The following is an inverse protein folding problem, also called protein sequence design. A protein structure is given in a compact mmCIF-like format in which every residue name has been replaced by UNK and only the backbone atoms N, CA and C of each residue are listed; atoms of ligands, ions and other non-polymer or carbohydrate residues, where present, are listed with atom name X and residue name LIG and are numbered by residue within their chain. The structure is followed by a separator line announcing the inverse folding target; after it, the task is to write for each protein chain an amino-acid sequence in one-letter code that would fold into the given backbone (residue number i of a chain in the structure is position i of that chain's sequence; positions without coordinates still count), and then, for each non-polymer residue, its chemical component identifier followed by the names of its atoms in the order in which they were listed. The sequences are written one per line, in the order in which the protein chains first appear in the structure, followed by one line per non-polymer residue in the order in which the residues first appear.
data_IF_763193365720
#
_entry.id   IF_763193365720
#
_cell.length_a   1.000
_cell.length_b   1.000
_cell.length_c   1.000
_cell.angle_alpha   90.00
_cell.angle_beta   90.00
_cell.angle_gamma   90.00
#
_symmetry.space_group_name_H-M   'P 1'
#
loop_
_entity.id
_entity.type
_entity.pdbx_description
1 polymer ?
#
# COMPACT_ATOMS: atom_id res chain seq x y z
N UNK A 1 2.89 -3.63 20.83
CA UNK A 1 2.97 -4.18 19.33
C UNK A 1 3.96 -2.47 19.23
N UNK A 2 5.09 -3.34 17.90
CA UNK A 2 6.34 -3.16 17.62
C UNK A 2 6.18 -2.47 15.94
N UNK A 3 6.24 -1.29 15.61
CA UNK A 3 6.05 -1.36 14.03
C UNK A 3 7.87 -0.49 13.33
N UNK A 4 7.88 -0.93 12.27
CA UNK A 4 8.79 -0.53 11.32
C UNK A 4 8.67 -0.04 10.15
N UNK A 5 9.34 0.99 10.01
CA UNK A 5 9.03 1.56 8.78
C UNK A 5 9.90 1.26 7.41
N UNK A 6 9.56 2.05 6.36
CA UNK A 6 10.23 1.29 5.12
C UNK A 6 10.55 -0.02 5.07
N UNK A 7 9.39 -0.82 5.31
CA UNK A 7 9.52 -2.36 5.41
C UNK A 7 9.87 -3.16 3.54
N UNK A 8 11.03 -3.91 3.81
CA UNK A 8 11.26 -4.77 2.75
C UNK A 8 11.18 -6.20 3.07
N UNK A 9 10.63 -6.62 1.49
CA UNK A 9 11.12 -8.37 1.74
C UNK A 9 12.32 -8.46 0.58
N UNK A 10 12.75 -9.21 0.99
CA UNK A 10 13.94 -9.76 -0.04
C UNK A 10 13.73 -10.32 -1.45
N UNK A 11 12.35 -11.24 -1.58
CA UNK A 11 11.88 -11.59 -2.48
C UNK A 11 10.34 -10.49 -3.34
N UNK A 12 10.45 -9.81 -2.72
CA UNK A 12 9.39 -8.32 -3.66
C UNK A 12 10.24 -7.24 -4.32
N UNK A 13 10.05 -6.97 -5.18
CA UNK A 13 10.94 -6.02 -6.12
C UNK A 13 10.36 -5.54 -7.36
N UNK A 14 10.67 -4.47 -7.75
CA UNK A 14 10.01 -3.88 -8.87
C UNK A 14 11.22 -4.05 -10.08
N UNK A 15 11.34 -2.78 -10.40
CA UNK A 15 11.99 -3.48 -12.01
C UNK A 15 13.39 -3.11 -11.35
N UNK A 16 14.52 -3.30 -12.34
CA UNK A 16 15.84 -4.15 -11.94
C UNK A 16 16.10 -4.05 -10.15
N UNK A 17 15.14 -5.45 -10.10
CA UNK A 17 14.91 -5.45 -8.61
C UNK A 17 14.88 -4.83 -7.79
N UNK A 18 15.06 -3.42 -7.93
CA UNK A 18 14.36 -2.38 -7.06
C UNK A 18 13.71 -2.96 -6.05
N UNK A 19 14.26 -3.11 -4.60
CA UNK A 19 13.31 -3.36 -3.65
C UNK A 19 12.29 -2.44 -3.38
N UNK A 20 10.79 -3.54 -3.44
CA UNK A 20 9.73 -2.30 -3.02
C UNK A 20 9.07 -2.31 -1.22
N UNK A 21 8.88 -1.43 -1.14
CA UNK A 21 8.97 -1.04 0.36
C UNK A 21 7.45 -0.84 0.85
N UNK A 22 7.35 -1.04 2.00
CA UNK A 22 5.87 -0.65 2.71
C UNK A 22 6.15 0.36 3.78
N UNK A 23 5.41 1.37 3.47
CA UNK A 23 5.67 2.53 4.57
C UNK A 23 5.53 1.95 6.30
N UNK A 24 4.54 1.43 6.37
CA UNK A 24 5.36 0.32 8.07
C UNK A 24 4.33 -1.18 8.19
N UNK A 25 5.40 -1.91 8.94
CA UNK A 25 5.18 -3.26 9.03
C UNK A 25 4.82 -3.11 10.95
N UNK A 26 3.85 -4.17 10.79
CA UNK A 26 3.42 -4.11 12.40
C UNK A 26 3.50 -5.95 12.83
N UNK A 27 4.21 -5.41 13.86
CA UNK A 27 4.77 -6.62 14.37
C UNK A 27 4.39 -6.60 15.96
N UNK A 28 3.98 -8.01 16.50
CA UNK A 28 3.67 -8.20 17.78
C UNK A 28 4.67 -9.49 18.15
N UNK A 29 5.84 -9.39 18.95
CA UNK A 29 6.86 -10.02 19.17
C UNK A 29 7.21 -9.80 17.69
N UNK A 30 8.20 -11.28 17.28
CA UNK A 30 8.57 -11.28 16.20
C UNK A 30 7.56 -11.73 14.89
N UNK A 31 6.05 -11.70 15.47
CA UNK A 31 5.04 -12.33 14.24
C UNK A 31 4.59 -10.63 13.87
N UNK A 32 4.42 -10.77 12.24
CA UNK A 32 3.86 -10.06 11.42
C UNK A 32 2.26 -9.53 11.46
N UNK A 33 1.84 -9.00 12.09
CA UNK A 33 0.35 -8.41 12.47
C UNK A 33 -0.53 -7.93 10.84
N UNK A 34 0.20 -7.08 10.48
CA UNK A 34 -0.25 -6.52 9.19
C UNK A 34 1.01 -5.25 8.81
N UNK A 35 0.89 -4.97 7.35
CA UNK A 35 1.61 -3.87 6.72
C UNK A 35 0.21 -2.85 6.47
N UNK A 36 0.94 -1.98 6.27
CA UNK A 36 0.20 -0.19 6.10
C UNK A 36 0.78 0.19 5.02
N UNK A 37 0.16 0.83 4.11
CA UNK A 37 0.39 1.83 3.36
C UNK A 37 -0.71 2.74 3.40
N UNK A 38 0.47 4.13 3.55
CA UNK A 38 -0.11 5.62 3.45
C UNK A 38 -0.06 5.91 1.50
N UNK A 39 -1.74 5.69 1.19
CA UNK A 39 -1.07 5.90 -0.33
C UNK A 39 -1.51 7.53 -0.47
N UNK A 40 -0.61 8.36 -1.44
CA UNK A 40 -0.93 9.80 -1.42
C UNK A 40 -1.77 10.23 -3.12
N UNK A 41 -2.24 11.00 -3.12
CA UNK A 41 -2.64 11.28 -4.61
C UNK A 41 -2.12 10.76 -5.59
N UNK A 42 -0.59 10.77 -6.05
CA UNK A 42 -0.23 10.27 -7.08
C UNK A 42 -0.25 8.68 -7.09
N UNK A 43 -0.95 7.59 -6.10
CA UNK A 43 -1.04 6.92 -6.46
C UNK A 43 -2.92 5.96 -7.15
N UNK A 44 -3.37 7.13 -7.56
CA UNK A 44 -4.64 7.60 -7.59
C UNK A 44 -5.28 8.26 -9.05
N UNK A 45 -3.88 9.15 -9.47
CA UNK A 45 -4.18 9.96 -10.13
C UNK A 45 -2.76 10.42 -10.85
N UNK A 46 -2.83 10.53 -12.16
CA UNK A 46 -0.98 11.51 -12.67
C UNK A 46 -1.62 13.06 -12.17
N UNK A 47 -0.83 12.96 -11.48
CA UNK A 47 0.03 14.39 -11.08
C UNK A 47 1.10 14.94 -11.47
N UNK A 48 1.56 14.99 -13.00
CA UNK A 48 3.00 15.58 -13.32
C UNK A 48 3.79 15.99 -12.24
N UNK A 49 3.61 17.04 -11.43
CA UNK A 49 4.55 17.29 -9.68
C UNK A 49 4.65 16.37 -9.36
N UNK A 50 4.54 15.27 -9.32
CA UNK A 50 4.98 13.94 -8.38
C UNK A 50 5.23 12.96 -9.17
N UNK A 51 4.54 13.21 -10.48
CA UNK A 51 5.44 12.34 -10.89
C UNK A 51 6.10 12.58 -12.59
N UNK A 52 7.13 12.53 -13.19
CA UNK A 52 7.37 13.02 -14.56
C UNK A 52 6.80 12.79 -15.78
N UNK A 53 6.29 10.84 -15.66
CA UNK A 53 5.47 10.79 -16.77
C UNK A 53 4.54 9.96 -16.41
N UNK A 54 3.64 10.03 -17.58
CA UNK A 54 2.26 8.57 -17.64
C UNK A 54 3.23 7.53 -17.07
N UNK A 55 3.97 7.26 -18.21
CA UNK A 55 4.81 5.95 -17.72
C UNK A 55 5.02 5.74 -16.39
N UNK A 56 5.53 6.45 -15.48
CA UNK A 56 5.74 6.68 -14.15
C UNK A 56 4.71 6.33 -13.24
N UNK A 57 3.47 7.13 -13.86
CA UNK A 57 1.87 6.57 -12.84
C UNK A 57 2.08 5.20 -13.10
N UNK A 58 1.84 4.58 -14.19
CA UNK A 58 1.62 3.27 -14.55
C UNK A 58 1.78 2.08 -13.83
N UNK A 59 3.76 2.45 -14.07
CA UNK A 59 4.83 2.06 -13.27
C UNK A 59 4.25 1.72 -11.54
N UNK A 60 3.66 3.19 -10.90
CA UNK A 60 3.50 2.82 -9.65
C UNK A 60 2.32 1.86 -9.66
N UNK A 61 1.42 2.05 -10.50
CA UNK A 61 -0.29 1.21 -10.38
C UNK A 61 0.51 -0.26 -10.49
N UNK A 62 1.63 -0.59 -10.99
CA UNK A 62 1.57 -1.84 -11.21
C UNK A 62 2.49 -2.39 -9.97
N UNK A 63 3.23 -1.40 -9.56
CA UNK A 63 4.02 -1.77 -8.54
C UNK A 63 3.04 -1.89 -6.80
N UNK A 64 2.18 -0.97 -7.09
CA UNK A 64 0.66 -1.40 -6.18
C UNK A 64 0.15 -2.67 -6.26
N UNK A 65 -0.27 -3.08 -7.71
CA UNK A 65 -0.50 -4.44 -7.95
C UNK A 65 0.08 -5.59 -7.18
N UNK A 66 1.54 -5.40 -7.20
CA UNK A 66 2.71 -6.44 -7.03
C UNK A 66 2.58 -6.88 -5.32
N UNK A 67 2.39 -5.19 -4.98
CA UNK A 67 2.65 -5.27 -3.23
C UNK A 67 1.35 -5.95 -2.96
N UNK A 68 -0.24 -5.74 -3.06
CA UNK A 68 -1.60 -6.30 -3.18
C UNK A 68 -1.12 -7.88 -3.20
N UNK A 69 -0.44 -8.40 -4.55
CA UNK A 69 -0.52 -9.60 -4.98
C UNK A 69 0.36 -10.21 -3.67
N UNK A 70 1.42 -9.95 -3.47
CA UNK A 70 2.61 -10.18 -2.64
C UNK A 70 1.53 -10.36 -1.29
N UNK A 71 1.10 -9.61 -1.09
CA UNK A 71 0.35 -9.73 0.97
C UNK A 71 -0.44 -11.06 0.54
N UNK A 72 -1.81 -10.97 -0.27
CA UNK A 72 -2.46 -11.69 -0.81
C UNK A 72 -1.73 -13.00 -0.61
N UNK A 73 -0.91 -13.18 -1.46
CA UNK A 73 -0.47 -14.74 -1.48
C UNK A 73 0.42 -15.45 -0.43
N UNK A 74 0.88 -14.53 0.42
CA UNK A 74 1.61 -15.15 1.51
C UNK A 74 0.68 -14.43 3.05
N UNK A 75 -0.76 -14.40 2.51
CA UNK A 75 -1.48 -14.21 3.72
C UNK A 75 -1.24 -13.05 5.16
N UNK A 76 -0.57 -11.79 4.36
CA UNK A 76 -0.06 -10.74 5.40
C UNK A 76 -1.12 -9.50 4.91
N UNK A 77 -2.00 -9.81 6.10
CA UNK A 77 -2.98 -8.03 5.76
C UNK A 77 -2.54 -7.44 6.10
N UNK A 78 -3.14 -6.34 4.74
CA UNK A 78 -2.40 -5.43 4.35
C UNK A 78 -3.37 -4.20 3.86
N UNK A 79 -3.02 -2.69 4.61
CA UNK A 79 -4.05 -2.24 5.11
C UNK A 79 -3.97 -1.15 4.28
N UNK A 80 -4.62 -0.24 2.67
CA UNK A 80 -3.89 1.00 2.46
C UNK A 80 -4.93 1.67 2.50
N UNK A 81 -4.23 3.22 3.54
CA UNK A 81 -5.12 4.31 3.70
C UNK A 81 -5.06 5.27 2.55
N UNK A 82 -6.33 5.63 1.60
CA UNK A 82 -5.91 6.39 0.68
C UNK A 82 -6.17 8.09 1.50
N UNK A 83 -4.98 8.85 0.81
CA UNK A 83 -5.20 10.31 1.27
C UNK A 83 -6.06 10.83 2.12
N UNK A 84 -7.22 11.03 1.28
CA UNK A 84 -8.38 11.49 1.53
C UNK A 84 -9.08 11.12 2.57
N UNK A 85 -8.58 10.10 3.15
CA UNK A 85 -8.85 9.34 4.54
C UNK A 85 -8.64 9.73 5.69
N UNK A 86 -7.07 10.47 5.42
CA UNK A 86 -6.31 10.54 6.76
C UNK A 86 -6.61 11.66 7.75
N UNK A 87 -7.40 12.47 7.13
CA UNK A 87 -8.06 13.62 8.63
C UNK A 87 -9.02 13.45 8.84
N UNK A 88 -9.72 12.26 8.69
CA UNK A 88 -10.72 12.35 9.64
C UNK A 88 -11.11 11.22 10.46
N UNK A 89 -10.10 9.69 10.26
CA UNK A 89 -10.15 8.81 10.75
C UNK A 89 -9.28 8.88 11.74
N UNK A 90 -10.10 8.17 12.87
CA UNK A 90 -8.42 7.24 13.93
C UNK A 90 -7.88 6.08 13.43
N UNK A 91 -6.54 5.74 14.47
CA UNK A 91 -6.18 4.59 13.91
C UNK A 91 -6.90 3.40 14.60
N UNK A 92 -7.77 3.60 15.14
CA UNK A 92 -8.74 2.49 15.77
C UNK A 92 -9.81 2.50 14.55
N UNK A 93 -10.20 3.31 13.75
CA UNK A 93 -11.06 2.58 12.66
C UNK A 93 -10.22 2.45 11.51
N UNK A 94 -8.99 3.02 11.30
CA UNK A 94 -8.39 2.58 10.05
C UNK A 94 -7.96 0.90 10.30
N UNK A 95 -8.08 0.25 11.42
CA UNK A 95 -7.79 -1.15 11.40
C UNK A 95 -8.78 -2.05 11.96
N UNK A 96 -10.37 -0.86 12.09
CA UNK A 96 -11.12 -1.85 12.00
C UNK A 96 -12.13 -1.83 11.18
N UNK A 97 -11.86 -0.91 10.08
CA UNK A 97 -12.74 -0.73 8.76
C UNK A 97 -12.04 -1.51 7.86
N UNK A 98 -12.88 -2.50 7.51
CA UNK A 98 -12.67 -3.54 6.38
C UNK A 98 -12.18 -2.91 5.04
N UNK A 99 -12.78 -1.38 4.60
CA UNK A 99 -12.82 -1.06 3.37
C UNK A 99 -11.35 -0.78 3.27
N UNK A 100 -10.05 -0.81 4.11
CA UNK A 100 -8.66 -0.19 3.80
C UNK A 100 -8.19 -1.37 3.83
N UNK A 101 -8.84 -2.73 4.22
CA UNK A 101 -8.40 -4.26 3.93
C UNK A 101 -7.90 -4.48 2.35
N UNK A 102 -6.97 -4.66 1.74
CA UNK A 102 -6.90 -5.20 0.46
C UNK A 102 -7.09 -6.67 0.03
N UNK A 103 -7.89 -7.01 -0.69
CA UNK A 103 -8.70 -7.99 -0.67
C UNK A 103 -8.49 -8.52 -1.89
N UNK A 104 -7.67 -7.84 -2.88
CA UNK A 104 -7.67 -7.99 -4.53
C UNK A 104 -6.33 -7.40 -5.28
N UNK A 105 -5.64 -7.80 -5.87
CA UNK A 105 -4.43 -6.86 -6.73
C UNK A 105 -5.15 -5.53 -7.11
N UNK A 106 -6.05 -5.42 -7.14
CA UNK A 106 -6.85 -4.31 -7.85
C UNK A 106 -6.97 -3.10 -7.01
N UNK A 107 -7.51 -3.35 -5.57
CA UNK A 107 -7.66 -2.73 -4.65
C UNK A 107 -7.56 -1.05 -5.01
N UNK A 108 -6.73 -0.35 -5.28
CA UNK A 108 -6.75 1.00 -5.46
C UNK A 108 -7.13 1.27 -6.58
N UNK A 109 -7.13 0.51 -7.70
CA UNK A 109 -7.85 0.73 -8.91
C UNK A 109 -9.91 0.63 -8.58
N UNK A 110 -10.14 0.34 -7.99
CA UNK A 110 -11.47 -0.02 -7.63
C UNK A 110 -11.77 1.52 -6.83
N UNK A 111 -10.60 1.59 -5.62
CA UNK A 111 -11.34 2.97 -5.05
C UNK A 111 -11.09 4.40 -5.99
N UNK A 112 -10.15 4.19 -6.79
CA UNK A 112 -10.34 5.04 -8.23
C UNK A 112 -11.43 5.53 -8.60
N UNK A 113 -12.06 4.51 -9.11
CA UNK A 113 -13.70 4.34 -9.62
C UNK A 113 -14.25 4.95 -8.87
N UNK A 114 -14.26 4.14 -7.56
CA UNK A 114 -15.47 5.20 -7.10
C UNK A 114 -15.41 6.75 -6.48
N UNK A 115 -14.05 7.08 -6.61
CA UNK A 115 -14.04 8.81 -6.27
C UNK A 115 -14.28 9.55 -7.60
#
# INVERSE_FOLDING_TARGET
MNFKREYIFPDLYGYKKTPLRFDFAVFQGKRLVCLIEVDGRQHFEYVPHFLKTVSSFKRQQEWDRRKNKYCLMHGFPLIRVPYWSLETLTLQEIFTNSKFLVKDKFHNDNLRRQG
#
